data_IF_194717101134
#
_entry.id   IF_194717101134
#
_cell.length_a   1.000
_cell.length_b   1.000
_cell.length_c   1.000
_cell.angle_alpha   90.00
_cell.angle_beta   90.00
_cell.angle_gamma   90.00
#
_symmetry.space_group_name_H-M   'P 1'
#
loop_
_entity.id
_entity.type
_entity.pdbx_description
1 polymer ?
#
# COMPACT_ATOMS: atom_id res chain seq x y z
N UNK A 1 -23.95 52.73 31.18
CA UNK A 1 -25.31 51.42 30.93
C UNK A 1 -25.32 50.85 29.57
N UNK A 2 -25.47 51.63 28.85
CA UNK A 2 -25.20 50.65 27.24
C UNK A 2 -23.83 50.15 26.41
N UNK A 3 -22.45 50.43 27.38
CA UNK A 3 -21.68 49.74 27.03
C UNK A 3 -21.37 48.46 27.28
N UNK A 4 -22.11 48.23 29.38
CA UNK A 4 -22.04 47.08 29.54
C UNK A 4 -22.87 46.19 29.33
N UNK A 5 -24.67 46.17 28.73
CA UNK A 5 -25.07 45.38 28.10
C UNK A 5 -24.89 44.97 26.94
N UNK A 6 -24.19 45.87 26.06
CA UNK A 6 -23.32 45.29 25.03
C UNK A 6 -22.25 44.30 25.48
N UNK A 7 -21.32 44.82 26.44
CA UNK A 7 -20.34 43.32 26.54
C UNK A 7 -21.32 42.09 27.16
N UNK A 8 -22.10 42.54 28.17
CA UNK A 8 -22.51 41.59 28.56
C UNK A 8 -23.60 40.77 27.87
N UNK A 9 -24.23 40.70 26.30
CA UNK A 9 -24.39 40.27 25.26
C UNK A 9 -23.67 39.28 24.38
N UNK A 10 -22.46 40.29 24.07
CA UNK A 10 -21.16 39.37 23.65
C UNK A 10 -21.24 38.57 24.36
N UNK A 11 -20.56 38.65 25.06
CA UNK A 11 -20.08 37.08 26.58
C UNK A 11 -21.31 36.25 26.07
N UNK A 12 -22.18 36.40 26.80
CA UNK A 12 -23.50 35.29 26.32
C UNK A 12 -23.49 34.67 24.70
N UNK A 13 -23.29 35.46 23.40
CA UNK A 13 -23.04 34.80 22.91
C UNK A 13 -21.81 34.01 22.21
N UNK A 14 -20.72 34.82 22.83
CA UNK A 14 -19.44 33.77 22.84
C UNK A 14 -19.86 32.46 23.62
N UNK A 15 -19.83 32.39 24.86
CA UNK A 15 -20.30 31.34 25.41
C UNK A 15 -21.51 30.29 24.91
N UNK A 16 -22.51 30.62 24.43
CA UNK A 16 -23.68 29.72 23.26
C UNK A 16 -22.28 29.34 22.25
N UNK A 17 -22.12 30.26 21.50
CA UNK A 17 -21.31 29.37 20.53
C UNK A 17 -19.88 28.41 21.44
N UNK A 18 -19.11 28.15 21.74
CA UNK A 18 -18.17 27.48 22.65
C UNK A 18 -19.14 26.17 23.28
N UNK A 19 -20.22 26.62 23.76
CA UNK A 19 -20.78 25.63 23.96
C UNK A 19 -21.39 23.87 22.38
N UNK A 20 -21.65 25.15 21.82
CA UNK A 20 -22.50 24.58 20.64
C UNK A 20 -21.06 23.81 19.99
N UNK A 21 -19.75 24.27 20.05
CA UNK A 21 -18.64 23.86 19.65
C UNK A 21 -18.21 22.44 20.63
N UNK A 22 -18.67 22.22 21.94
CA UNK A 22 -18.65 21.21 22.32
C UNK A 22 -18.84 19.69 21.56
N UNK A 23 -20.18 19.75 21.16
CA UNK A 23 -20.28 18.81 19.99
C UNK A 23 -19.82 18.05 19.03
N UNK A 24 -19.40 19.07 18.16
CA UNK A 24 -18.22 18.47 17.23
C UNK A 24 -17.23 18.60 17.21
N UNK A 25 -16.77 18.78 18.66
CA UNK A 25 -15.27 18.51 19.18
C UNK A 25 -15.21 17.14 19.59
N UNK A 26 -16.47 16.57 20.68
CA UNK A 26 -16.56 15.02 20.46
C UNK A 26 -16.74 14.72 19.88
N UNK A 27 -17.47 14.88 18.37
CA UNK A 27 -17.88 13.92 17.54
C UNK A 27 -16.73 13.46 16.80
N UNK A 28 -15.96 14.73 16.31
CA UNK A 28 -14.74 14.43 16.24
C UNK A 28 -13.78 13.71 16.37
N UNK A 29 -13.59 13.62 18.05
CA UNK A 29 -12.77 13.04 18.82
C UNK A 29 -13.43 11.38 18.85
N UNK A 30 -14.82 11.17 19.03
CA UNK A 30 -14.90 10.30 18.69
C UNK A 30 -14.54 9.45 17.35
N UNK A 31 -14.29 10.36 16.17
CA UNK A 31 -14.03 9.72 14.85
C UNK A 31 -12.62 9.31 14.42
N UNK A 32 -11.92 10.32 14.90
CA UNK A 32 -10.33 10.29 15.49
C UNK A 32 -9.81 8.91 15.91
N UNK A 33 -10.67 8.86 16.97
CA UNK A 33 -10.33 7.30 17.67
C UNK A 33 -10.65 5.99 17.00
N UNK A 34 -11.61 6.15 16.76
CA UNK A 34 -12.28 5.09 15.63
C UNK A 34 -10.81 4.44 14.26
N UNK A 35 -11.04 6.09 13.93
CA UNK A 35 -9.72 6.08 12.66
C UNK A 35 -8.51 5.56 13.35
N UNK A 36 -7.95 5.54 13.88
CA UNK A 36 -6.40 5.30 14.73
C UNK A 36 -6.70 4.17 15.31
N UNK A 37 -7.58 3.61 15.63
CA UNK A 37 -7.65 1.71 16.15
C UNK A 37 -7.82 1.38 15.00
N UNK A 38 -8.22 1.68 13.66
CA UNK A 38 -8.60 0.98 12.61
C UNK A 38 -7.22 0.73 11.54
N UNK A 39 -6.30 2.23 11.89
CA UNK A 39 -4.98 2.27 11.00
C UNK A 39 -4.25 1.36 12.17
N UNK A 40 -4.00 1.23 13.42
CA UNK A 40 -3.19 0.38 14.46
C UNK A 40 -3.58 -1.24 14.38
N UNK A 41 -4.87 -1.82 13.76
CA UNK A 41 -5.10 -2.61 13.15
C UNK A 41 -4.60 -3.44 12.06
N UNK A 42 -4.78 -2.55 10.86
CA UNK A 42 -3.90 -2.46 9.66
C UNK A 42 -2.63 -2.74 9.81
N UNK A 43 -2.19 -2.33 10.74
CA UNK A 43 -0.76 -1.70 10.85
C UNK A 43 -0.27 -3.49 11.78
N UNK A 44 -1.07 -3.61 12.65
CA UNK A 44 -0.77 -4.93 13.20
C UNK A 44 -0.62 -5.88 12.99
N UNK A 45 -1.64 -6.26 11.43
CA UNK A 45 -1.70 -7.12 10.46
C UNK A 45 -0.99 -7.38 9.21
N UNK A 46 0.10 -5.92 8.93
CA UNK A 46 1.27 -5.98 8.14
C UNK A 46 2.26 -6.78 8.99
N UNK A 47 2.79 -6.01 10.30
CA UNK A 47 3.96 -6.56 10.96
C UNK A 47 4.07 -7.77 11.44
N UNK A 48 2.44 -7.84 11.63
CA UNK A 48 2.29 -9.97 12.03
C UNK A 48 2.89 -10.84 11.01
N UNK A 49 2.16 -10.57 9.75
CA UNK A 49 2.76 -11.25 8.20
C UNK A 49 4.64 -10.96 8.11
N UNK A 50 4.93 -9.55 8.33
CA UNK A 50 6.12 -9.14 8.33
C UNK A 50 7.22 -9.60 8.98
N UNK A 51 6.65 -10.36 10.03
CA UNK A 51 7.35 -10.72 11.31
C UNK A 51 7.30 -12.60 10.89
N UNK A 52 6.71 -12.71 10.12
CA UNK A 52 6.61 -14.47 9.85
C UNK A 52 7.33 -14.68 8.75
N UNK A 53 7.24 -13.80 7.54
CA UNK A 53 7.95 -14.02 5.84
C UNK A 53 9.15 -13.77 5.70
N UNK A 54 9.40 -12.92 6.82
CA UNK A 54 11.05 -11.95 6.12
C UNK A 54 12.20 -13.14 6.54
N UNK A 55 12.57 -13.57 5.35
CA UNK A 55 13.97 -13.97 5.10
C UNK A 55 14.69 -13.29 3.87
N UNK A 56 15.86 -12.13 4.54
CA UNK A 56 16.72 -11.30 3.40
C UNK A 56 17.51 -12.17 2.33
N UNK A 57 17.78 -13.26 2.72
CA UNK A 57 18.71 -14.19 2.11
C UNK A 57 17.79 -14.57 0.94
N UNK A 58 16.59 -15.21 0.94
CA UNK A 58 15.85 -15.18 -0.44
C UNK A 58 15.76 -14.22 -1.09
N UNK A 59 15.95 -13.18 -1.04
CA UNK A 59 15.59 -11.84 -1.75
C UNK A 59 16.59 -11.78 -2.65
N UNK A 60 18.04 -11.26 -1.89
CA UNK A 60 19.51 -11.97 -2.90
C UNK A 60 19.16 -12.72 -3.66
N UNK A 61 18.83 -14.03 -3.52
CA UNK A 61 18.92 -15.47 -4.33
C UNK A 61 18.24 -14.88 -5.44
N UNK A 62 16.77 -14.32 -5.30
CA UNK A 62 16.05 -14.27 -6.41
C UNK A 62 16.18 -13.06 -6.98
N UNK A 63 16.75 -11.67 -6.82
CA UNK A 63 17.12 -10.69 -7.44
C UNK A 63 18.47 -11.48 -8.29
N UNK A 64 19.09 -12.31 -7.89
CA UNK A 64 20.57 -12.79 -9.03
C UNK A 64 20.04 -13.05 -10.25
N UNK A 65 18.75 -14.16 -9.90
CA UNK A 65 18.04 -14.81 -10.47
C UNK A 65 17.45 -13.93 -11.85
N UNK A 66 16.95 -12.50 -11.44
CA UNK A 66 16.51 -11.72 -11.78
C UNK A 66 16.91 -11.00 -12.96
N UNK A 67 18.34 -10.89 -12.32
CA UNK A 67 19.11 -10.05 -13.22
C UNK A 67 19.89 -11.24 -14.14
N UNK A 68 19.82 -12.37 -13.85
CA UNK A 68 20.71 -13.21 -15.17
C UNK A 68 19.77 -13.21 -16.34
N UNK A 69 18.00 -13.16 -15.98
CA UNK A 69 17.23 -13.44 -17.23
C UNK A 69 17.30 -12.13 -17.81
N UNK A 70 17.45 -11.06 -17.51
CA UNK A 70 17.59 -9.82 -17.83
C UNK A 70 18.70 -9.45 -18.84
N UNK A 71 19.75 -9.97 -18.57
CA UNK A 71 21.42 -9.74 -19.19
C UNK A 71 20.83 -10.97 -20.55
N UNK A 72 19.87 -12.10 -20.24
CA UNK A 72 19.11 -12.65 -21.40
C UNK A 72 18.43 -12.22 -22.26
N UNK A 73 18.32 -10.85 -22.16
CA UNK A 73 16.99 -10.45 -23.00
C UNK A 73 15.88 -10.55 -22.80
N UNK A 74 14.99 -11.43 -21.59
CA UNK A 74 14.05 -12.02 -21.43
C UNK A 74 13.57 -10.76 -19.68
N UNK A 75 13.18 -10.05 -19.98
CA UNK A 75 12.63 -8.64 -18.69
C UNK A 75 11.15 -9.26 -18.14
N UNK A 76 10.66 -10.33 -18.70
CA UNK A 76 9.02 -10.61 -18.35
C UNK A 76 9.65 -11.85 -17.28
N UNK A 77 10.61 -12.84 -17.71
CA UNK A 77 11.19 -13.77 -16.81
C UNK A 77 11.54 -13.46 -15.70
N UNK A 78 12.81 -11.79 -15.81
CA UNK A 78 13.50 -11.32 -14.43
C UNK A 78 11.83 -11.10 -13.72
N UNK A 79 11.14 -10.30 -14.13
CA UNK A 79 10.24 -9.85 -13.33
C UNK A 79 8.93 -10.82 -12.87
N UNK A 80 9.45 -12.16 -13.14
CA UNK A 80 8.14 -13.18 -12.96
C UNK A 80 9.01 -13.91 -11.29
N UNK A 81 10.20 -13.76 -11.70
CA UNK A 81 11.05 -14.05 -10.44
C UNK A 81 11.16 -13.38 -9.53
N UNK A 82 11.24 -11.96 -9.68
CA UNK A 82 10.82 -11.04 -8.46
C UNK A 82 9.60 -11.21 -7.99
N UNK A 83 8.38 -10.88 -9.06
CA UNK A 83 6.77 -11.37 -8.33
C UNK A 83 6.94 -12.46 -7.15
N UNK A 84 7.52 -13.72 -7.56
CA UNK A 84 7.21 -14.97 -6.83
C UNK A 84 7.83 -14.51 -5.25
N UNK A 85 8.29 -13.40 -4.76
CA UNK A 85 8.47 -13.01 -3.97
C UNK A 85 7.36 -12.09 -3.02
N UNK A 86 6.46 -12.83 -2.14
CA UNK A 86 5.43 -12.60 -1.30
C UNK A 86 5.86 -11.55 -0.03
N UNK A 87 6.75 -10.53 -0.63
CA UNK A 87 7.58 -9.84 0.86
C UNK A 87 6.73 -8.45 1.32
N UNK A 88 6.33 -7.95 0.34
CA UNK A 88 5.49 -6.74 0.59
C UNK A 88 4.15 -6.52 -0.70
N UNK A 89 2.69 -6.51 -0.29
CA UNK A 89 1.97 -5.96 -1.77
C UNK A 89 2.49 -4.46 -2.48
N UNK A 90 3.24 -4.16 -1.69
CA UNK A 90 3.90 -2.65 -2.22
C UNK A 90 4.46 -3.19 -3.16
N UNK A 91 5.72 -3.77 -2.69
CA UNK A 91 6.70 -4.08 -4.02
C UNK A 91 6.14 -5.11 -5.02
N UNK A 92 4.84 -6.02 -4.92
CA UNK A 92 4.63 -6.45 -6.29
C UNK A 92 4.12 -6.06 -6.92
N UNK A 93 2.92 -4.85 -6.42
CA UNK A 93 2.14 -4.07 -6.94
C UNK A 93 3.41 -3.19 -7.86
N UNK A 94 4.53 -2.70 -7.39
CA UNK A 94 5.45 -1.82 -8.07
C UNK A 94 6.10 -2.87 -8.86
N UNK A 95 6.73 -3.97 -9.01
CA UNK A 95 6.84 -4.88 -10.10
C UNK A 95 6.05 -5.51 -11.12
N UNK A 96 4.96 -5.46 -10.54
CA UNK A 96 3.62 -5.92 -11.49
C UNK A 96 3.56 -4.57 -12.39
N UNK A 97 3.26 -3.27 -11.98
CA UNK A 97 3.19 -1.96 -12.56
C UNK A 97 4.46 -1.80 -13.54
N UNK A 98 5.56 -2.20 -13.36
CA UNK A 98 6.95 -2.25 -14.16
C UNK A 98 7.05 -3.15 -15.11
N UNK A 99 6.26 -4.32 -14.91
CA UNK A 99 6.17 -5.17 -15.95
C UNK A 99 5.47 -4.75 -17.24
N UNK A 100 4.14 -4.04 -16.23
CA UNK A 100 2.71 -3.81 -17.39
C UNK A 100 2.82 -2.39 -18.12
N UNK A 101 3.61 -1.53 -17.98
CA UNK A 101 4.14 -0.15 -18.51
C UNK A 101 5.30 -1.10 -19.24
N UNK A 102 6.10 -1.96 -19.31
CA UNK A 102 7.28 -2.31 -19.75
C UNK A 102 6.48 -2.77 -21.23
N UNK A 103 5.69 -3.76 -21.12
CA UNK A 103 4.75 -4.63 -22.30
C UNK A 103 3.96 -3.80 -22.80
N UNK A 104 3.21 -2.73 -22.45
CA UNK A 104 2.42 -2.35 -23.31
C UNK A 104 2.62 -0.76 -23.88
N UNK A 105 3.41 0.11 -23.71
CA UNK A 105 3.95 1.48 -24.04
C UNK A 105 5.54 1.05 -24.08
N UNK A 106 6.03 1.84 -25.12
CA UNK A 106 7.18 1.77 -26.21
C UNK A 106 7.87 3.10 -25.41
N UNK A 107 7.06 3.61 -24.29
CA UNK A 107 7.68 4.65 -23.56
C UNK A 107 8.89 4.00 -21.83
N UNK A 108 10.04 4.56 -22.59
CA UNK A 108 10.70 4.43 -21.70
C UNK A 108 10.31 5.61 -20.63
N UNK A 109 9.35 5.25 -19.70
CA UNK A 109 9.25 5.69 -18.17
C UNK A 109 10.25 5.14 -17.47
N UNK A 110 11.48 5.75 -17.26
CA UNK A 110 12.15 5.59 -16.83
C UNK A 110 12.20 4.44 -15.25
N UNK A 111 12.11 3.62 -15.26
CA UNK A 111 12.10 3.36 -13.77
C UNK A 111 12.21 3.59 -12.29
N UNK A 112 12.96 4.80 -12.74
CA UNK A 112 13.65 5.61 -11.82
C UNK A 112 12.61 6.58 -11.20
N UNK A 113 11.59 7.06 -12.44
CA UNK A 113 10.13 7.92 -12.28
C UNK A 113 8.88 6.88 -11.57
N UNK A 114 9.08 5.97 -11.81
CA UNK A 114 8.21 5.13 -11.21
C UNK A 114 8.19 5.09 -9.69
N UNK A 115 9.36 4.68 -9.36
CA UNK A 115 10.06 4.56 -7.90
C UNK A 115 9.45 6.01 -7.10
N UNK A 116 10.16 7.24 -7.71
CA UNK A 116 9.58 8.38 -7.39
C UNK A 116 7.79 8.26 -6.82
N UNK A 117 7.48 8.31 -8.06
CA UNK A 117 5.90 8.56 -7.88
C UNK A 117 5.48 7.51 -6.50
N UNK A 118 6.04 6.53 -6.54
CA UNK A 118 5.96 5.35 -5.03
C UNK A 118 6.36 6.13 -3.75
N UNK A 119 7.44 6.64 -3.92
CA UNK A 119 7.98 7.60 -2.77
C UNK A 119 6.79 8.73 -2.29
N UNK A 120 6.60 9.44 -3.08
CA UNK A 120 5.40 10.83 -2.74
C UNK A 120 4.28 9.82 -2.42
N UNK A 121 3.71 8.90 -3.14
CA UNK A 121 2.30 8.70 -2.46
C UNK A 121 2.67 8.01 -1.20
N UNK A 122 3.55 7.16 -0.46
CA UNK A 122 3.92 7.06 0.44
C UNK A 122 4.45 7.85 1.88
N UNK A 123 4.63 9.06 1.22
CA UNK A 123 4.96 10.41 2.05
C UNK A 123 3.67 11.18 2.31
N UNK A 124 2.66 11.11 1.65
CA UNK A 124 1.16 11.65 1.36
C UNK A 124 0.62 10.56 2.56
N UNK A 125 0.59 9.60 2.66
CA UNK A 125 0.43 8.75 3.50
C UNK A 125 0.68 8.65 4.77
N UNK A 126 2.14 9.05 4.95
CA UNK A 126 2.43 9.60 6.51
C UNK A 126 1.70 11.22 7.02
N UNK A 127 2.02 11.77 5.94
CA UNK A 127 1.29 13.37 6.03
C UNK A 127 0.39 13.12 7.31
N UNK A 128 -1.13 12.41 6.60
CA UNK A 128 -2.30 11.91 7.35
C UNK A 128 -2.43 11.57 8.35
N UNK A 129 -1.16 10.70 8.90
CA UNK A 129 -1.41 10.14 10.26
C UNK A 129 -0.63 11.01 11.25
N UNK A 130 0.55 11.71 10.69
CA UNK A 130 1.34 12.93 11.50
C UNK A 130 0.12 14.10 11.68
N UNK A 131 -0.51 14.19 10.73
CA UNK A 131 -1.72 15.53 11.48
C UNK A 131 -2.34 15.15 12.50
N UNK A 132 -2.82 13.08 12.69
CA UNK A 132 -3.61 13.48 13.93
C UNK A 132 -2.97 13.18 15.03
N UNK A 133 -1.53 12.85 15.00
CA UNK A 133 -0.57 12.89 16.06
C UNK A 133 -0.64 14.60 16.82
N UNK A 134 -0.58 15.96 15.75
CA UNK A 134 -0.97 16.63 16.78
C UNK A 134 -2.27 17.29 16.71
N UNK A 135 -3.60 16.86 16.55
CA UNK A 135 -4.65 17.26 16.61
C UNK A 135 -5.67 16.70 17.13
N UNK A 136 -4.79 15.21 17.69
CA UNK A 136 -5.63 14.08 18.70
C UNK A 136 -5.63 15.23 20.32
N UNK A 137 -4.12 15.99 20.45
CA UNK A 137 -3.66 16.28 21.88
C UNK A 137 -4.57 18.13 21.89
N UNK A 138 -5.21 18.69 20.28
CA UNK A 138 -5.20 19.65 20.42
C UNK A 138 -6.86 19.77 20.61
N UNK A 139 -7.73 18.46 20.02
CA UNK A 139 -9.37 18.49 20.42
C UNK A 139 -8.87 18.06 22.19
N UNK A 140 -7.77 16.89 22.54
CA UNK A 140 -8.20 16.78 23.83
C UNK A 140 -7.91 18.18 24.91
N UNK A 141 -7.33 18.93 24.20
CA UNK A 141 -7.27 20.28 25.46
C UNK A 141 -8.43 21.05 24.81
N UNK A 142 -9.07 21.65 23.64
CA UNK A 142 -10.39 22.13 23.34
C UNK A 142 -11.41 21.58 24.77
N UNK A 143 -11.31 20.30 24.24
CA UNK A 143 -12.43 19.33 25.30
C UNK A 143 -12.18 19.58 26.62
N UNK A 144 -11.46 20.48 27.52
CA UNK A 144 -11.10 20.61 28.16
C UNK A 144 -11.69 22.11 28.93
N UNK A 145 -11.08 23.30 27.95
CA UNK A 145 -11.56 24.41 27.90
C UNK A 145 -12.59 24.84 28.31
N UNK A 146 -13.40 23.96 26.81
CA UNK A 146 -15.12 24.55 26.72
C UNK A 146 -16.00 24.18 27.59
N UNK A 147 -15.83 22.98 28.30
CA UNK A 147 -17.02 23.04 29.97
C UNK A 147 -16.08 23.66 31.09
N UNK A 148 -15.22 23.84 30.79
CA UNK A 148 -14.37 24.59 32.29
C UNK A 148 -15.17 25.89 32.62
N UNK A 149 -15.81 26.61 31.76
CA UNK A 149 -16.27 28.01 31.88
C UNK A 149 -17.99 27.42 32.60
N UNK A 150 -18.70 26.58 32.23
CA UNK A 150 -20.20 26.22 33.00
C UNK A 150 -19.68 25.49 34.42
N UNK A 151 -18.64 24.59 34.37
CA UNK A 151 -17.94 24.21 35.55
C UNK A 151 -17.63 25.46 36.90
N UNK A 152 -16.90 26.20 36.13
CA UNK A 152 -16.69 27.31 37.52
C UNK A 152 -18.46 28.32 37.55
N UNK A 153 -19.15 28.18 36.81
CA UNK A 153 -20.60 29.06 36.85
C UNK A 153 -20.97 28.33 37.99
N UNK A 154 -21.41 26.87 37.69
CA UNK A 154 -21.83 25.96 38.81
C UNK A 154 -21.25 25.71 40.56
N UNK A 155 -20.10 25.93 40.17
CA UNK A 155 -18.96 25.81 41.71
C UNK A 155 -19.63 27.45 42.26
N UNK A 156 -19.93 28.76 42.12
CA UNK A 156 -20.37 29.98 42.40
C UNK A 156 -21.34 29.66 42.71
N UNK A 157 -22.33 28.50 42.12
CA UNK A 157 -23.87 28.77 42.85
C UNK A 157 -23.87 27.49 43.63
N UNK A 158 -22.73 26.98 43.85
CA UNK A 158 -23.01 25.53 44.78
C UNK A 158 -23.15 24.35 44.24
N UNK A 159 -23.46 24.51 43.28
CA UNK A 159 -24.05 23.21 42.72
C UNK A 159 -22.61 22.38 42.56
N UNK A 160 -21.97 21.16 43.17
CA UNK A 160 -21.19 20.29 42.97
C UNK A 160 -21.90 19.31 42.22
N UNK A 161 -22.58 19.05 41.89
CA UNK A 161 -22.87 18.02 40.58
C UNK A 161 -22.54 18.10 38.97
N UNK A 162 -23.08 19.47 38.81
CA UNK A 162 -23.17 19.67 37.60
C UNK A 162 -21.82 20.16 37.31
N UNK A 163 -20.71 20.72 38.56
CA UNK A 163 -19.23 20.77 38.54
C UNK A 163 -18.58 19.44 38.50
N UNK A 164 -18.67 18.04 39.04
CA UNK A 164 -18.22 17.21 38.87
C UNK A 164 -18.78 16.59 37.98
N UNK A 165 -19.79 16.95 37.47
CA UNK A 165 -20.39 15.86 35.86
C UNK A 165 -19.49 17.24 34.35
N UNK A 166 -19.51 18.10 34.68
CA UNK A 166 -18.51 18.69 32.95
C UNK A 166 -17.21 18.07 33.60
N UNK A 167 -16.53 18.61 34.81
CA UNK A 167 -14.76 17.59 35.34
C UNK A 167 -14.75 16.76 33.99
N UNK A 168 -15.54 15.51 34.61
CA UNK A 168 -15.24 14.22 34.24
C UNK A 168 -15.61 13.97 32.82
N UNK A 169 -16.40 14.94 31.83
CA UNK A 169 -16.39 14.47 30.97
C UNK A 169 -15.05 15.68 30.16
N UNK A 170 -14.55 16.54 30.82
CA UNK A 170 -13.91 17.47 30.36
C UNK A 170 -12.47 16.65 30.24
N UNK A 171 -12.34 16.11 31.43
CA UNK A 171 -11.04 15.13 31.73
C UNK A 171 -10.75 13.65 30.76
N UNK A 172 -11.79 13.14 30.42
CA UNK A 172 -12.57 11.91 29.72
C UNK A 172 -11.56 12.35 28.06
N UNK A 173 -12.11 13.42 27.75
CA UNK A 173 -11.72 14.14 26.55
C UNK A 173 -10.26 14.20 26.26
N UNK A 174 -9.71 14.85 27.36
CA UNK A 174 -7.98 14.95 27.21
C UNK A 174 -7.23 13.63 27.03
N UNK A 175 -7.85 12.68 27.95
CA UNK A 175 -7.00 11.47 28.02
C UNK A 175 -7.13 10.79 26.66
N UNK A 176 -8.68 10.82 26.15
CA UNK A 176 -8.88 10.13 24.52
C UNK A 176 -7.69 11.20 23.26
N UNK A 177 -7.61 12.44 23.66
CA UNK A 177 -7.21 13.35 22.73
C UNK A 177 -5.49 13.24 23.07
N UNK A 178 -5.34 13.01 24.01
CA UNK A 178 -3.72 12.33 24.02
C UNK A 178 -3.47 10.96 23.75
N UNK A 179 -4.23 10.09 23.97
CA UNK A 179 -4.11 8.74 23.74
C UNK A 179 -4.51 8.63 22.32
N UNK A 180 -5.26 9.30 21.07
CA UNK A 180 -5.35 9.25 19.82
C UNK A 180 -3.78 9.53 19.31
N UNK A 181 -3.32 10.78 20.26
CA UNK A 181 -2.02 11.25 19.46
C UNK A 181 -0.75 10.11 19.77
N UNK A 182 -0.65 9.55 20.92
CA UNK A 182 0.00 8.79 21.12
C UNK A 182 -0.08 7.55 20.21
N UNK A 183 -1.03 6.80 20.16
CA UNK A 183 -1.31 5.74 19.12
C UNK A 183 -0.69 6.34 17.92
N UNK A 184 -1.68 7.67 17.20
CA UNK A 184 -0.87 7.83 15.86
C UNK A 184 0.42 8.00 15.20
N UNK A 185 0.87 8.83 16.72
CA UNK A 185 2.78 8.28 16.77
C UNK A 185 3.32 7.20 16.47
N UNK A 186 2.58 6.52 17.80
CA UNK A 186 3.36 5.25 17.40
C UNK A 186 3.33 4.34 15.80
N UNK A 187 1.74 4.47 15.68
CA UNK A 187 1.78 3.96 13.90
C UNK A 187 2.50 5.07 12.97
N UNK A 188 2.53 6.49 13.13
CA UNK A 188 3.27 7.13 12.24
C UNK A 188 5.20 6.12 12.20
N UNK A 189 5.44 6.17 13.30
CA UNK A 189 6.93 5.76 13.57
C UNK A 189 7.52 4.25 13.02
N UNK A 190 6.34 3.28 13.26
CA UNK A 190 6.22 2.04 12.81
C UNK A 190 6.47 1.86 11.47
N UNK A 191 5.13 2.79 10.72
CA UNK A 191 5.04 2.55 9.17
C UNK A 191 6.39 3.51 8.64
N UNK A 192 6.80 4.99 9.25
CA UNK A 192 8.11 5.42 8.73
C UNK A 192 8.74 4.16 8.37
N UNK A 193 9.79 4.05 9.39
CA UNK A 193 10.57 2.68 9.58
C UNK A 193 9.97 0.92 8.23
N UNK A 194 9.41 1.20 8.05
CA UNK A 194 8.35 -0.33 7.21
C UNK A 194 8.69 0.48 5.62
N UNK A 195 8.13 1.95 5.29
CA UNK A 195 8.32 2.10 4.41
C UNK A 195 9.62 2.52 3.69
N UNK A 196 10.61 3.49 5.02
CA UNK A 196 11.76 3.62 4.19
C UNK A 196 13.03 2.21 3.83
N UNK A 197 12.49 0.70 4.59
CA UNK A 197 12.93 -0.14 4.18
C UNK A 197 12.17 -0.80 2.52
N UNK A 198 11.43 -0.54 2.32
CA UNK A 198 10.61 -1.14 1.62
C UNK A 198 11.17 -0.31 -0.11
N UNK A 199 11.25 1.47 0.36
CA UNK A 199 11.67 2.33 -0.69
C UNK A 199 13.48 1.78 -0.86
N UNK A 200 14.18 1.16 0.31
CA UNK A 200 15.58 0.83 -0.13
C UNK A 200 15.96 -0.76 -0.87
N UNK A 201 14.54 -1.45 -0.94
CA UNK A 201 14.53 -2.69 -0.98
C UNK A 201 14.69 -2.67 -2.78
N UNK A 202 13.25 -1.65 -2.83
CA UNK A 202 13.09 -0.98 -4.02
C UNK A 202 14.25 -0.52 -4.78
N UNK A 203 14.73 0.60 -4.59
CA UNK A 203 16.22 0.83 -5.16
C UNK A 203 17.12 -0.35 -5.22
N UNK A 204 17.07 -1.23 -4.48
CA UNK A 204 17.62 -2.02 -4.41
C UNK A 204 17.87 -3.21 -5.95
N UNK A 205 16.43 -3.36 -5.87
CA UNK A 205 16.23 -4.17 -6.53
C UNK A 205 15.98 -3.55 -8.18
N UNK A 206 16.04 -2.41 -8.39
CA UNK A 206 16.17 -1.20 -9.33
C UNK A 206 17.34 -1.12 -9.97
N UNK A 207 18.40 -1.10 -9.37
CA UNK A 207 20.09 -0.89 -9.32
C UNK A 207 20.42 -2.34 -9.89
N UNK A 208 20.05 -3.27 -9.20
CA UNK A 208 19.99 -4.30 -9.93
C UNK A 208 20.19 -4.92 -11.18
N UNK A 209 18.51 -4.24 -11.43
CA UNK A 209 17.99 -4.26 -13.37
C UNK A 209 18.42 -3.34 -13.93
N UNK A 210 18.92 -2.13 -13.58
CA UNK A 210 19.42 -1.30 -14.70
C UNK A 210 20.85 -1.59 -14.65
N UNK A 211 21.78 -2.30 -13.84
CA UNK A 211 23.00 -2.84 -14.33
C UNK A 211 24.46 -1.77 -14.65
N UNK A 212 24.31 -0.62 -14.04
CA UNK A 212 25.18 0.27 -13.39
C UNK A 212 25.29 1.23 -12.22
N UNK A 213 26.30 0.45 -11.63
CA UNK A 213 27.29 1.55 -11.04
C UNK A 213 26.89 2.95 -10.59
N UNK A 214 26.02 3.93 -10.07
CA UNK A 214 25.56 4.96 -9.32
C UNK A 214 25.88 4.91 -8.06
N UNK A 215 27.25 5.16 -7.79
CA UNK A 215 27.66 5.64 -6.62
C UNK A 215 26.67 5.73 -5.14
N UNK A 216 26.55 4.61 -4.50
CA UNK A 216 25.86 4.85 -2.82
C UNK A 216 26.67 3.98 -2.18
N UNK A 217 26.36 3.90 -0.65
CA UNK A 217 27.73 3.27 -0.03
C UNK A 217 27.50 2.08 -0.35
N UNK A 218 28.44 0.95 -0.61
CA UNK A 218 28.44 -0.37 -1.04
C UNK A 218 28.26 -1.32 0.77
N UNK A 219 27.09 -2.06 0.31
CA UNK A 219 27.01 -3.12 1.38
C UNK A 219 27.78 -4.21 0.50
N UNK A 220 28.56 -4.83 1.58
CA UNK A 220 29.62 -5.90 1.08
C UNK A 220 28.66 -6.90 0.44
N UNK A 221 29.09 -6.73 -0.88
CA UNK A 221 28.67 -8.18 -1.68
C UNK A 221 29.57 -9.26 -1.19
N UNK A 222 29.25 -10.13 -0.43
CA UNK A 222 29.69 -11.43 -0.58
C UNK A 222 29.48 -12.01 -1.52
N UNK A 223 30.99 -12.11 -2.66
CA UNK A 223 30.59 -12.89 -3.52
C UNK A 223 30.31 -14.24 -3.12
N UNK A 224 29.09 -14.58 -3.40
CA UNK A 224 28.98 -16.12 -3.92
C UNK A 224 28.68 -16.35 -5.15
N UNK A 225 29.74 -17.25 -5.31
CA UNK A 225 30.29 -18.29 -6.45
C UNK A 225 29.02 -18.72 -6.87
N UNK A 226 29.28 -18.21 -8.17
CA UNK A 226 28.04 -19.44 -9.03
C UNK A 226 27.43 -20.49 -8.77
N UNK A 227 28.36 -20.98 -8.38
CA UNK A 227 28.31 -22.63 -7.63
C UNK A 227 27.35 -22.76 -6.50
N UNK A 228 27.38 -21.79 -5.95
CA UNK A 228 26.34 -21.25 -4.83
C UNK A 228 25.28 -21.16 -4.91
N UNK A 229 25.05 -20.36 -6.01
CA UNK A 229 23.79 -20.00 -6.66
C UNK A 229 22.65 -20.98 -6.46
N UNK A 230 22.85 -22.06 -7.59
CA UNK A 230 22.41 -23.49 -7.83
C UNK A 230 22.08 -23.93 -6.23
N UNK A 231 22.82 -23.59 -5.08
CA UNK A 231 22.83 -24.63 -4.01
C UNK A 231 21.86 -23.82 -3.14
N UNK A 232 21.58 -22.62 -3.07
CA UNK A 232 20.54 -22.04 -2.31
C UNK A 232 19.47 -21.90 -1.96
N UNK A 233 18.31 -22.21 -3.22
CA UNK A 233 17.29 -22.46 -3.92
C UNK A 233 16.88 -23.44 -4.92
N UNK A 234 15.70 -24.28 -5.03
CA UNK A 234 15.62 -25.33 -6.50
C UNK A 234 14.96 -23.98 -7.45
N UNK A 235 15.66 -23.66 -8.69
CA UNK A 235 14.77 -23.21 -9.94
C UNK A 235 13.46 -22.27 -9.24
N UNK A 236 13.20 -21.53 -9.21
CA UNK A 236 11.65 -21.11 -9.38
C UNK A 236 10.52 -21.94 -10.04
N UNK A 237 9.94 -22.53 -9.72
CA UNK A 237 8.58 -23.25 -10.32
C UNK A 237 8.07 -22.60 -11.16
N UNK A 238 8.13 -22.31 -12.67
CA UNK A 238 7.38 -21.35 -13.35
C UNK A 238 6.24 -21.34 -13.35
N UNK A 239 5.47 -20.26 -12.84
CA UNK A 239 3.73 -20.09 -13.19
C UNK A 239 3.64 -20.50 -14.66
N UNK A 240 2.64 -21.13 -14.77
CA UNK A 240 1.86 -21.13 -16.03
C UNK A 240 2.04 -19.50 -16.24
N UNK A 241 2.53 -19.21 -17.48
CA UNK A 241 2.25 -18.38 -18.19
C UNK A 241 1.51 -19.15 -18.94
N UNK A 242 0.33 -18.54 -19.13
CA UNK A 242 -1.29 -18.69 -19.81
C UNK A 242 -0.35 -17.66 -21.16
N UNK A 243 0.46 -18.10 -21.75
CA UNK A 243 0.09 -17.82 -23.15
C UNK A 243 -0.99 -17.99 -24.17
N UNK A 244 -1.73 -16.86 -23.43
CA UNK A 244 -3.04 -16.90 -24.27
C UNK A 244 -2.39 -16.29 -25.24
N UNK A 245 -1.91 -16.72 -26.78
CA UNK A 245 -1.66 -16.01 -27.84
C UNK A 245 -3.38 -15.56 -28.66
N UNK A 246 -3.37 -15.06 -28.32
CA UNK A 246 -4.74 -14.33 -28.91
C UNK A 246 -4.45 -14.94 -30.72
N UNK A 247 -5.09 -16.52 -30.63
CA UNK A 247 -5.38 -16.63 -31.47
C UNK A 247 -5.76 -16.15 -32.58
N UNK A 248 -5.32 -15.33 -33.70
CA UNK A 248 -5.81 -14.48 -34.91
C UNK A 248 -6.50 -15.42 -36.02
N UNK A 249 -7.74 -15.37 -35.74
CA UNK A 249 -8.10 -16.07 -36.35
C UNK A 249 -8.37 -16.23 -38.07
N UNK A 250 -7.74 -16.07 -38.70
CA UNK A 250 -7.88 -16.12 -40.07
C UNK A 250 -6.28 -16.58 -40.59
N UNK A 251 -6.52 -17.97 -40.43
CA UNK A 251 -6.10 -18.49 -41.66
C UNK A 251 -5.86 -19.61 -41.97
N UNK A 252 -7.44 -20.53 -41.98
CA UNK A 252 -7.75 -21.79 -41.55
C UNK A 252 -8.40 -21.78 -43.17
N UNK A 253 -8.81 -20.99 -43.96
CA UNK A 253 -9.52 -21.63 -45.18
C UNK A 253 -8.60 -21.65 -46.64
N UNK A 254 -7.37 -22.24 -46.17
CA UNK A 254 -6.18 -22.43 -47.22
C UNK A 254 -6.22 -24.65 -47.20
N UNK A 255 -6.40 -25.24 -46.38
CA UNK A 255 -5.91 -26.30 -46.54
C UNK A 255 -6.91 -27.67 -46.27
N UNK A 256 -8.43 -27.23 -46.35
CA UNK A 256 -9.22 -28.23 -46.82
C UNK A 256 -10.04 -28.36 -47.96
N UNK A 257 -9.40 -28.17 -48.90
CA UNK A 257 -10.06 -29.11 -50.41
C UNK A 257 -8.98 -29.65 -50.79
N UNK A 258 -8.25 -30.25 -50.33
CA UNK A 258 -7.19 -31.34 -51.06
C UNK A 258 -7.57 -32.96 -50.44
N UNK A 259 -8.48 -33.35 -49.56
CA UNK A 259 -8.23 -34.59 -49.21
C UNK A 259 -9.80 -35.47 -49.06
N UNK A 260 -10.52 -34.93 -49.76
CA UNK A 260 -11.97 -35.28 -50.05
C UNK A 260 -12.41 -35.29 -51.44
N UNK A 261 -11.82 -36.00 -52.24
CA UNK A 261 -12.14 -36.35 -53.61
C UNK A 261 -11.44 -37.72 -53.93
N UNK A 262 -11.82 -38.66 -52.80
CA UNK A 262 -11.24 -40.10 -53.32
C UNK A 262 -12.11 -41.30 -52.28
N UNK A 263 -13.36 -41.60 -53.19
CA UNK A 263 -14.11 -42.25 -52.39
C UNK A 263 -15.64 -42.77 -52.93
N UNK A 264 -15.80 -43.92 -54.13
CA UNK A 264 -17.13 -44.67 -54.45
C UNK A 264 -18.66 -43.32 -54.94
N UNK A 265 -18.59 -44.05 -56.19
CA UNK A 265 -19.75 -44.74 -56.89
C UNK A 265 -19.24 -45.95 -58.38
N UNK A 266 -19.59 -46.88 -57.16
CA UNK A 266 -20.67 -47.80 -57.86
C UNK A 266 -20.91 -48.39 -58.96
N UNK A 267 -20.87 -50.21 -59.26
CA UNK A 267 -21.32 -50.81 -59.78
C UNK A 267 -21.42 -50.62 -61.68
N UNK A 268 -21.14 -51.57 -62.35
CA UNK A 268 -21.41 -52.82 -63.64
C UNK A 268 -21.09 -52.32 -64.54
N UNK A 269 -20.35 -53.26 -65.72
CA UNK A 269 -21.45 -54.12 -66.74
C UNK A 269 -20.09 -54.73 -67.52
N UNK A 270 -20.27 -55.91 -67.61
CA UNK A 270 -19.30 -56.88 -68.53
C UNK A 270 -19.94 -56.06 -69.78
N UNK A 271 -19.75 -56.79 -71.22
CA UNK A 271 -18.54 -58.06 -71.65
C UNK A 271 -17.60 -57.87 -71.98
N UNK A 272 -16.73 -59.04 -73.09
CA UNK A 272 -16.18 -59.67 -73.91
C UNK A 272 -14.82 -59.10 -74.46
N UNK A 273 -14.08 -59.43 -74.85
CA UNK A 273 -13.75 -60.48 -76.26
C UNK A 273 -12.31 -61.63 -75.18
N UNK A 274 -12.36 -62.48 -76.06
CA UNK A 274 -11.14 -63.41 -76.23
C UNK A 274 -10.03 -62.83 -77.32
N UNK A 275 -8.69 -63.12 -76.73
CA UNK A 275 -8.03 -64.30 -77.32
C UNK A 275 -6.63 -64.84 -76.44
#
# INVERSE_FOLDING_TARGET
MIAVGLAQGLEQIIYQVVRVLLYPVLITTIACLVWVLVELGWLGYEVYLRRRYRSLERLEARALWARQAFINNRPAEAYSYLAQNRYSLVVVNFIYELIRNYQTSQIPEKPLKLLEEYEFRTQQRLEKTRILVRVGPMLGLMGTLIPLSPALTALAEGDTQILAANLRVAFSITVLGLLIGGLAYFVSVLRERMYSQYISDLEYILELLEGGGTNLPRAPIRSLDSNQVGRLEPKPESLPVSTGVLENPENDTAQSEAKSARGSTTAATEPEVAT
#
